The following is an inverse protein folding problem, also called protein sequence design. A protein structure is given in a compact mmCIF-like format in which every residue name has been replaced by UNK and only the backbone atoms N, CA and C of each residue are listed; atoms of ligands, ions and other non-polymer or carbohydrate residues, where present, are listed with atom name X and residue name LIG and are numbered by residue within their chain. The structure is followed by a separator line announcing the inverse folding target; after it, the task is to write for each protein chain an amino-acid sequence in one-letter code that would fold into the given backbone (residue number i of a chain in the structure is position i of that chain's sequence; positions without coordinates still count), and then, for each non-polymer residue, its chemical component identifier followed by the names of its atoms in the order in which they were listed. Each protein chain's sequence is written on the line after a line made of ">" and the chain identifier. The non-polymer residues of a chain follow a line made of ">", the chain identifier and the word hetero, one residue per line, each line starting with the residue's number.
data_IF_214225309378
#
_entry.id   IF_214225309378
#
_cell.length_a   1.000
_cell.length_b   1.000
_cell.length_c   1.000
_cell.angle_alpha   90.00
_cell.angle_beta   90.00
_cell.angle_gamma   90.00
#
_symmetry.space_group_name_H-M   'P 1'
#
loop_
_entity.id
_entity.type
_entity.pdbx_description
1 polymer ?
#
# COMPACT_ATOMS: atom_id res chain seq x y z
N UNK A 1 -13.95 1.52 -11.41
CA UNK A 1 -12.63 1.05 -11.99
C UNK A 1 -11.80 0.13 -10.79
N UNK A 2 -11.90 0.33 -9.55
CA UNK A 2 -11.57 -0.57 -8.33
C UNK A 2 -12.06 -1.23 -7.89
N UNK A 3 -12.91 -0.97 -7.88
CA UNK A 3 -14.30 -1.83 -7.27
C UNK A 3 -14.53 -3.02 -8.51
N UNK A 4 -14.41 -2.51 -8.75
CA UNK A 4 -14.91 -3.18 -10.92
C UNK A 4 -13.70 -4.62 -11.25
N UNK A 5 -12.28 -3.79 -11.06
CA UNK A 5 -11.58 -4.63 -11.32
C UNK A 5 -11.25 -5.74 -10.23
N UNK A 6 -11.39 -5.31 -9.16
CA UNK A 6 -11.49 -6.32 -7.28
C UNK A 6 -12.20 -7.53 -7.33
N UNK A 7 -13.46 -6.98 -7.19
CA UNK A 7 -14.62 -7.95 -7.54
C UNK A 7 -14.61 -8.80 -9.22
N UNK A 8 -14.10 -8.35 -10.11
CA UNK A 8 -13.91 -9.30 -11.42
C UNK A 8 -12.48 -10.36 -10.80
N UNK A 9 -11.64 -9.70 -10.34
CA UNK A 9 -10.45 -10.50 -9.86
C UNK A 9 -10.81 -11.58 -8.90
N UNK A 10 -11.76 -11.17 -7.69
CA UNK A 10 -12.08 -12.24 -6.52
C UNK A 10 -12.99 -13.28 -6.70
N UNK A 11 -14.09 -12.82 -7.77
CA UNK A 11 -15.34 -13.27 -8.58
C UNK A 11 -14.52 -14.65 -8.84
N UNK A 12 -13.27 -14.15 -9.73
CA UNK A 12 -12.80 -15.37 -10.68
C UNK A 12 -11.93 -16.35 -9.57
N UNK A 13 -11.70 -15.93 -8.58
CA UNK A 13 -11.20 -16.88 -7.44
C UNK A 13 -9.31 -16.90 -6.99
N UNK A 14 -8.90 -15.62 -7.80
CA UNK A 14 -7.94 -15.12 -8.13
C UNK A 14 -7.54 -14.28 -6.62
N UNK A 15 -6.04 -14.28 -6.17
CA UNK A 15 -5.72 -13.09 -5.08
C UNK A 15 -5.37 -12.40 -5.77
N UNK A 16 -5.80 -11.16 -4.74
CA UNK A 16 -5.70 -10.04 -5.29
C UNK A 16 -4.54 -9.11 -4.32
N UNK A 17 -3.46 -8.84 -5.12
CA UNK A 17 -3.06 -7.35 -4.63
C UNK A 17 -3.29 -6.19 -4.91
N UNK A 18 -3.70 -5.28 -4.42
CA UNK A 18 -3.90 -4.12 -4.78
C UNK A 18 -3.14 -2.74 -4.63
N UNK A 19 -2.14 -2.41 -5.77
CA UNK A 19 -1.27 -1.62 -6.01
C UNK A 19 -1.65 -0.36 -6.12
N UNK A 20 -1.19 0.71 -5.61
CA UNK A 20 -1.55 2.14 -5.86
C UNK A 20 -0.25 2.73 -6.71
N UNK A 21 0.01 3.20 -7.99
CA UNK A 21 0.82 3.72 -8.45
C UNK A 21 1.13 4.97 -7.17
N UNK A 22 2.43 5.77 -7.10
CA UNK A 22 2.87 6.83 -6.67
C UNK A 22 1.91 7.56 -5.14
N UNK A 23 1.99 6.52 -4.32
CA UNK A 23 1.57 6.25 -3.00
C UNK A 23 2.10 7.58 -2.55
N UNK A 24 3.74 7.52 -2.17
CA UNK A 24 4.28 8.42 -1.61
C UNK A 24 3.70 10.26 -1.96
N UNK A 25 3.22 10.44 -2.92
CA UNK A 25 2.61 11.84 -3.35
C UNK A 25 0.90 11.73 -3.38
N UNK A 26 0.67 10.55 -3.29
CA UNK A 26 -1.02 10.81 -3.24
C UNK A 26 -1.54 11.47 -1.74
N UNK A 27 -2.68 12.29 -1.98
CA UNK A 27 -3.40 12.64 -0.48
C UNK A 27 -3.63 11.55 0.53
N UNK A 28 -3.53 11.76 1.62
CA UNK A 28 -4.16 10.75 2.40
C UNK A 28 -5.44 10.11 2.11
N UNK A 29 -6.64 10.87 2.17
CA UNK A 29 -7.62 10.53 1.85
C UNK A 29 -8.25 10.15 0.81
N UNK A 30 -7.17 10.17 -0.61
CA UNK A 30 -6.95 9.29 -1.74
C UNK A 30 -6.63 7.99 -1.46
N UNK A 31 -5.44 7.84 -0.40
CA UNK A 31 -4.90 6.50 0.03
C UNK A 31 -6.15 5.69 1.07
N UNK A 32 -7.13 6.29 1.60
CA UNK A 32 -7.75 5.80 2.64
C UNK A 32 -8.78 5.75 1.26
N UNK A 33 -9.62 5.94 0.42
CA UNK A 33 -10.47 5.77 -0.67
C UNK A 33 -10.19 4.41 -1.11
N UNK A 34 -8.92 4.72 -1.48
CA UNK A 34 -8.42 3.51 -2.60
C UNK A 34 -8.39 2.54 -1.82
N UNK A 35 -7.64 2.41 -1.21
CA UNK A 35 -7.50 0.62 -0.06
C UNK A 35 -8.16 0.56 0.38
N UNK A 36 -9.03 1.58 0.87
CA UNK A 36 -10.06 1.11 1.96
C UNK A 36 -11.51 0.29 1.01
N UNK A 37 -11.76 0.88 -0.49
CA UNK A 37 -12.25 -0.35 -1.47
C UNK A 37 -11.78 -1.15 -1.89
N UNK A 38 -10.44 -1.32 -2.24
CA UNK A 38 -10.18 -2.72 -2.44
C UNK A 38 -9.97 -3.33 -1.39
N UNK A 39 -9.82 -3.48 -0.38
CA UNK A 39 -10.23 -4.18 1.01
C UNK A 39 -11.32 -4.63 1.22
N UNK A 40 -12.76 -3.95 0.94
CA UNK A 40 -14.19 -4.14 0.99
C UNK A 40 -14.26 -5.18 -0.03
N UNK A 41 -13.74 -4.58 -0.94
CA UNK A 41 -14.10 -5.50 -2.45
C UNK A 41 -13.25 -7.11 -2.44
N UNK A 42 -12.16 -7.26 -1.33
CA UNK A 42 -11.68 -8.79 -1.57
C UNK A 42 -10.13 -8.83 -1.33
N UNK A 43 -9.88 -7.19 -1.93
CA UNK A 43 -8.13 -8.01 -1.81
C UNK A 43 -7.15 -7.83 -0.07
N UNK A 44 -6.52 -8.82 -0.43
CA UNK A 44 -5.95 -9.51 0.84
C UNK A 44 -4.33 -8.85 1.05
N UNK A 45 -3.88 -8.31 -0.09
CA UNK A 45 -2.53 -8.02 -0.21
C UNK A 45 -2.57 -6.54 -0.37
N UNK A 46 -2.01 -5.39 0.11
CA UNK A 46 -1.98 -3.88 -1.05
C UNK A 46 -0.40 -3.49 -0.75
N UNK A 47 -0.51 -3.02 -1.87
CA UNK A 47 1.11 -2.57 -2.05
C UNK A 47 1.73 -0.76 -1.93
N UNK A 48 2.51 -0.57 -0.84
CA UNK A 48 3.36 0.71 -1.41
C UNK A 48 4.21 0.84 -2.27
N UNK A 49 4.01 1.96 -3.13
CA UNK A 49 4.87 2.76 -4.21
C UNK A 49 5.58 3.76 -3.92
N UNK A 50 7.20 4.34 -3.48
CA UNK A 50 7.68 5.20 -3.71
C UNK A 50 8.05 5.03 -5.42
N UNK A 51 7.21 5.71 -6.52
CA UNK A 51 7.46 5.56 -7.80
C UNK A 51 8.36 6.50 -8.29
N UNK A 52 8.36 7.47 -7.88
CA UNK A 52 9.73 8.68 -8.00
C UNK A 52 10.76 8.36 -7.05
N UNK A 53 11.31 7.26 -6.37
CA UNK A 53 12.41 6.88 -5.41
C UNK A 53 12.76 8.36 -4.70
N UNK A 54 12.18 8.61 -4.39
CA UNK A 54 12.40 9.88 -3.51
C UNK A 54 12.12 9.81 -1.85
N UNK A 55 11.37 8.69 -1.84
CA UNK A 55 11.06 8.49 0.20
C UNK A 55 12.54 8.64 0.68
N UNK A 56 12.26 8.56 2.03
CA UNK A 56 13.36 8.70 3.16
C UNK A 56 12.83 7.25 4.28
N UNK A 57 13.82 6.81 4.76
CA UNK A 57 13.35 5.88 5.66
C UNK A 57 12.31 6.09 6.89
N UNK A 58 12.90 7.90 7.09
CA UNK A 58 11.50 8.48 8.17
C UNK A 58 10.22 8.33 7.23
N UNK A 59 10.37 8.82 6.11
CA UNK A 59 8.81 8.58 5.34
C UNK A 59 7.98 7.33 4.89
N UNK A 60 9.21 6.78 4.44
CA UNK A 60 8.46 5.28 4.63
C UNK A 60 8.09 4.98 6.08
N UNK A 61 8.70 4.78 7.33
CA UNK A 61 7.99 4.48 8.29
C UNK A 61 6.17 4.92 8.46
N UNK A 62 6.34 6.85 8.66
CA UNK A 62 5.33 7.40 8.40
C UNK A 62 4.22 6.62 7.66
N UNK A 63 4.13 6.66 6.06
CA UNK A 63 3.58 6.17 5.30
C UNK A 63 2.94 4.76 5.93
N UNK A 64 3.96 3.89 6.42
CA UNK A 64 3.71 2.41 6.05
C UNK A 64 2.47 2.50 7.84
N UNK A 65 2.84 3.18 9.30
CA UNK A 65 2.30 3.48 9.96
C UNK A 65 1.01 4.02 9.79
N UNK A 66 1.01 4.72 8.87
CA UNK A 66 -0.69 5.74 8.50
C UNK A 66 -1.48 4.71 8.05
N UNK A 67 -0.69 3.75 7.05
CA UNK A 67 -1.28 3.19 5.89
C UNK A 67 -2.21 1.55 7.00
N UNK A 68 -1.15 1.53 7.94
CA UNK A 68 -1.66 0.46 8.87
C UNK A 68 -2.49 0.50 9.78
N UNK A 69 -2.59 1.70 10.75
CA UNK A 69 -3.19 2.55 11.47
C UNK A 69 -4.99 3.06 11.22
N UNK A 70 -4.60 3.43 10.16
CA UNK A 70 -5.69 4.99 9.61
C UNK A 70 -6.75 3.35 8.49
N UNK A 71 -6.27 2.82 8.11
CA UNK A 71 -6.87 2.07 7.12
C UNK A 71 -6.97 0.46 7.22
N UNK A 72 -5.36 -0.45 6.95
CA UNK A 72 -5.84 -1.61 7.46
C UNK A 72 -6.37 -2.58 8.73
N UNK A 73 -5.93 -1.67 10.02
CA UNK A 73 -6.32 -1.73 11.01
C UNK A 73 -8.32 -1.81 11.46
N UNK A 74 -8.34 -0.22 10.71
CA UNK A 74 -9.67 0.05 11.00
C UNK A 74 -10.66 -1.29 10.18
N UNK A 75 -10.37 -1.93 9.03
CA UNK A 75 -11.18 -2.66 8.26
C UNK A 75 -11.76 -3.91 9.10
N UNK A 76 -10.66 -4.38 9.85
CA UNK A 76 -11.22 -5.74 10.47
C UNK A 76 -10.78 -6.55 9.58
N UNK A 77 -10.22 -6.93 8.83
CA UNK A 77 -9.24 -7.69 7.72
C UNK A 77 -8.11 -7.89 7.83
N UNK A 78 -7.76 -9.44 7.30
CA UNK A 78 -6.35 -9.85 7.26
C UNK A 78 -5.50 -9.25 6.24
N UNK A 79 -4.60 -8.73 5.81
CA UNK A 79 -4.32 -7.43 5.12
C UNK A 79 -3.17 -7.30 5.02
N UNK A 80 -1.83 -8.00 3.89
CA UNK A 80 -0.50 -7.99 4.04
C UNK A 80 -0.13 -6.66 3.21
N UNK A 81 1.02 -6.16 3.93
CA UNK A 81 1.11 -4.66 3.46
C UNK A 81 2.58 -4.70 2.78
N UNK A 82 2.67 -4.54 0.98
CA UNK A 82 3.56 -4.72 0.77
C UNK A 82 4.68 -3.16 0.23
N UNK A 83 5.93 -3.32 -0.03
CA UNK A 83 6.73 -1.94 -0.20
C UNK A 83 7.11 -1.81 -1.48
N UNK A 84 7.24 -1.09 -2.53
CA UNK A 84 7.80 -1.18 -3.85
C UNK A 84 8.41 0.10 -3.63
N UNK A 85 9.51 -0.36 -3.75
CA UNK A 85 10.52 1.43 -3.74
C UNK A 85 11.77 1.63 -5.04
N UNK A 86 12.05 2.34 -5.07
CA UNK A 86 13.18 2.58 -6.11
C UNK A 86 14.40 2.87 -6.00
N UNK A 87 15.39 3.48 -6.49
CA UNK A 87 16.88 3.46 -6.58
C UNK A 87 17.71 4.85 -6.92
N UNK A 88 16.81 5.77 -7.02
CA UNK A 88 17.33 7.26 -7.77
C UNK A 88 18.05 8.06 -7.26
N UNK A 89 17.99 7.56 -5.42
CA UNK A 89 18.65 8.28 -4.32
C UNK A 89 19.58 7.63 -3.59
N UNK A 90 19.80 6.11 -4.32
CA UNK A 90 20.13 5.28 -3.25
C UNK A 90 19.73 4.83 -2.21
N UNK A 91 18.45 4.90 -1.56
CA UNK A 91 17.63 5.05 -0.32
C UNK A 91 17.02 3.73 -0.77
N UNK A 92 16.68 2.65 -1.93
CA UNK A 92 15.80 1.46 -2.37
C UNK A 92 15.79 0.29 -0.96
N UNK A 93 17.14 0.58 -0.62
CA UNK A 93 17.25 -0.95 0.86
C UNK A 93 17.22 -0.48 1.55
N UNK A 94 17.65 1.05 2.38
CA UNK A 94 17.16 1.65 3.60
C UNK A 94 15.68 1.62 3.98
N UNK A 95 15.13 2.20 2.30
CA UNK A 95 13.23 2.33 2.81
C UNK A 95 13.06 0.74 2.23
N UNK A 96 13.52 -0.20 2.27
CA UNK A 96 12.98 -1.69 1.97
C UNK A 96 12.92 -1.77 3.74
N UNK A 97 13.80 -1.76 3.93
CA UNK A 97 14.36 -1.88 5.63
C UNK A 97 13.11 -1.46 6.43
N UNK A 98 13.17 -0.07 6.61
CA UNK A 98 12.47 0.69 7.04
C UNK A 98 10.85 0.27 7.05
N UNK A 99 10.67 0.02 5.73
CA UNK A 99 9.18 -0.56 5.56
C UNK A 99 8.83 -1.81 6.79
N UNK A 100 9.32 -3.09 6.74
CA UNK A 100 9.80 -4.35 7.53
C UNK A 100 9.75 -4.34 8.77
N UNK A 101 10.37 -3.23 9.24
CA UNK A 101 10.56 -2.29 10.67
C UNK A 101 9.50 -2.08 11.60
N UNK A 102 9.08 -0.88 10.49
CA UNK A 102 7.55 -0.59 10.58
C UNK A 102 6.13 -1.11 10.96
N UNK A 103 6.57 -2.14 9.88
CA UNK A 103 4.97 -3.26 9.43
C UNK A 103 4.95 -4.49 10.25
#
# INVERSE_FOLDING_TARGET
>A
ATEDAVKFAVGEGLDVMYVTEDTTRAPPETLKQLYGTAIECGARRICLADTVGHATPNGVRQLVRFVRREIIEPSGEDVKLDWHGHRDRGLALPNALAAVEEG
#
